data_IF_258994940828
#
_entry.id   IF_258994940828
#
_cell.length_a   1.000
_cell.length_b   1.000
_cell.length_c   1.000
_cell.angle_alpha   90.00
_cell.angle_beta   90.00
_cell.angle_gamma   90.00
#
_symmetry.space_group_name_H-M   'P 1'
#
loop_
_entity.id
_entity.type
_entity.pdbx_description
1 polymer ?
#
# COMPACT_ATOMS: atom_id res chain seq x y z
N UNK A 1 3.23 -16.93 7.66
CA UNK A 1 3.25 -15.44 7.25
C UNK A 1 3.16 -14.78 5.87
N UNK A 2 2.50 -13.83 5.52
CA UNK A 2 1.92 -13.63 4.49
C UNK A 2 2.57 -11.88 4.38
N UNK A 3 3.04 -11.78 3.29
CA UNK A 3 3.47 -9.99 2.44
C UNK A 3 2.42 -9.55 2.19
N UNK A 4 2.11 -8.54 2.47
CA UNK A 4 0.87 -7.43 1.70
C UNK A 4 1.38 -5.97 1.01
N UNK A 5 1.19 -6.38 0.00
CA UNK A 5 1.72 -5.09 -0.70
C UNK A 5 0.50 -3.99 -0.97
N UNK A 6 0.51 -2.97 -0.43
CA UNK A 6 -0.87 -2.46 -0.94
C UNK A 6 -0.17 -1.09 -1.46
N UNK A 7 -0.68 -0.92 -3.17
CA UNK A 7 -0.44 0.15 -3.91
C UNK A 7 -1.88 1.02 -4.01
N UNK A 8 -1.40 2.29 -3.36
CA UNK A 8 -2.55 3.32 -2.88
C UNK A 8 -2.11 4.89 -3.66
N UNK A 9 -3.64 5.49 -3.53
CA UNK A 9 -2.93 6.77 -4.00
C UNK A 9 -2.58 7.31 -3.02
N UNK A 10 -1.72 8.38 -3.67
CA UNK A 10 -0.45 9.04 -2.47
C UNK A 10 -1.48 10.03 -1.49
N UNK A 11 -2.81 10.26 -2.22
CA UNK A 11 -3.49 11.54 -1.08
C UNK A 11 -4.29 10.38 -0.12
N UNK A 12 -4.12 9.28 -0.08
CA UNK A 12 -5.02 8.35 0.79
C UNK A 12 -4.02 7.50 1.91
N UNK A 13 -2.37 8.09 1.70
CA UNK A 13 -1.57 7.32 2.12
C UNK A 13 -1.52 7.38 4.13
N UNK A 14 -2.23 8.20 4.24
CA UNK A 14 -1.84 9.08 5.46
C UNK A 14 -2.89 8.24 6.15
N UNK A 15 -4.49 8.07 5.59
CA UNK A 15 -5.31 7.13 5.96
C UNK A 15 -5.19 5.81 6.55
N UNK A 16 -4.44 5.28 5.43
CA UNK A 16 -3.74 4.02 5.98
C UNK A 16 -3.24 3.77 6.97
N UNK A 17 -1.94 4.86 7.15
CA UNK A 17 -1.41 4.80 8.27
C UNK A 17 -2.29 5.36 9.81
N UNK A 18 -3.18 6.05 9.90
CA UNK A 18 -3.79 5.96 10.81
C UNK A 18 -4.40 4.61 11.59
N UNK A 19 -5.39 3.96 9.95
CA UNK A 19 -6.04 2.69 10.04
C UNK A 19 -4.98 1.45 10.52
N UNK A 20 -4.18 1.56 10.26
CA UNK A 20 -3.17 0.71 10.97
C UNK A 20 -2.20 0.37 11.95
N UNK A 21 -2.69 1.93 11.93
CA UNK A 21 -2.00 2.24 13.60
C UNK A 21 -2.95 1.44 14.94
N UNK A 22 -4.02 1.50 14.62
CA UNK A 22 -5.19 0.38 15.23
C UNK A 22 -4.44 -1.16 15.70
N UNK A 23 -4.05 -1.54 14.92
CA UNK A 23 -3.41 -3.17 15.09
C UNK A 23 -2.13 -2.79 15.57
N UNK A 24 -1.59 -3.94 16.21
CA UNK A 24 -0.59 -4.24 16.90
C UNK A 24 0.29 -4.91 15.57
N UNK A 25 1.22 -4.10 15.16
CA UNK A 25 1.81 -4.50 13.85
C UNK A 25 3.32 -4.56 14.27
N UNK A 26 4.28 -5.38 13.65
CA UNK A 26 5.83 -5.32 13.72
C UNK A 26 6.03 -3.87 12.32
N UNK A 27 7.42 -4.60 11.78
CA UNK A 27 7.48 -2.93 10.95
C UNK A 27 6.91 -3.06 9.26
N UNK A 28 7.12 -2.03 8.60
CA UNK A 28 6.02 -1.57 7.35
C UNK A 28 7.19 -0.78 6.87
N UNK A 29 7.10 -1.08 5.35
CA UNK A 29 8.12 -0.03 4.71
C UNK A 29 7.20 0.22 3.63
N UNK A 30 7.47 1.73 3.00
CA UNK A 30 6.92 2.17 2.03
C UNK A 30 7.74 2.93 1.32
N UNK A 31 7.66 3.20 -0.13
CA UNK A 31 8.18 4.26 -0.80
C UNK A 31 6.71 4.88 -1.98
N UNK A 32 7.32 6.02 -2.23
CA UNK A 32 6.62 6.60 -3.50
C UNK A 32 6.44 5.61 -5.09
N UNK A 33 5.98 5.54 -5.60
CA UNK A 33 5.76 5.20 -6.89
C UNK A 33 4.59 5.69 -7.44
N UNK A 34 5.09 5.32 -8.96
CA UNK A 34 4.25 5.91 -10.15
C UNK A 34 3.30 4.37 -10.70
N UNK A 35 2.41 4.47 -11.31
CA UNK A 35 1.57 3.23 -11.84
C UNK A 35 0.66 3.55 -12.88
N UNK A 36 0.03 2.83 -13.48
CA UNK A 36 -0.92 2.79 -14.74
C UNK A 36 -2.00 1.91 -14.58
N UNK A 37 -2.95 2.07 -14.05
CA UNK A 37 -3.93 1.15 -14.62
C UNK A 37 -4.58 1.02 -15.68
N UNK A 38 -5.84 0.73 -15.64
CA UNK A 38 -7.14 0.46 -16.62
C UNK A 38 -7.40 1.80 -16.92
N UNK A 39 -8.48 2.01 -15.47
CA UNK A 39 -9.22 3.50 -15.43
C UNK A 39 -8.44 4.79 -16.12
N UNK A 40 -8.88 5.28 -16.86
CA UNK A 40 -8.01 6.64 -17.60
C UNK A 40 -7.55 7.67 -16.28
N UNK A 41 -6.65 8.52 -16.09
CA UNK A 41 -6.43 9.15 -15.58
C UNK A 41 -7.03 10.67 -15.61
N UNK A 42 -7.16 11.17 -15.05
CA UNK A 42 -7.65 12.55 -14.71
C UNK A 42 -6.72 13.74 -15.28
N UNK A 43 -7.33 14.41 -16.91
CA UNK A 43 -6.59 15.83 -16.84
C UNK A 43 -5.94 16.70 -15.93
N UNK A 44 -5.16 17.08 -16.12
CA UNK A 44 -4.20 18.53 -15.20
C UNK A 44 -4.10 19.23 -15.70
N UNK A 45 -4.46 20.80 -15.17
CA UNK A 45 -4.15 21.98 -16.19
C UNK A 45 -2.38 22.06 -16.10
N UNK A 46 -1.70 23.10 -17.09
CA UNK A 46 -0.41 22.91 -17.06
C UNK A 46 -0.58 24.40 -16.27
N UNK A 47 0.76 24.81 -15.14
CA UNK A 47 0.47 25.63 -14.15
C UNK A 47 0.37 27.37 -14.92
N UNK A 48 0.57 27.37 -16.09
CA UNK A 48 0.66 28.69 -16.95
C UNK A 48 -0.39 28.91 -18.17
N UNK A 49 -1.53 28.31 -17.86
CA UNK A 49 -2.10 28.61 -18.86
C UNK A 49 -3.65 27.22 -19.18
N UNK A 50 -3.64 27.37 -20.49
CA UNK A 50 -5.21 27.11 -20.86
C UNK A 50 -5.21 25.66 -21.17
N UNK A 51 -3.77 25.17 -21.13
CA UNK A 51 -3.42 23.75 -21.74
C UNK A 51 -3.76 22.60 -20.53
N UNK A 52 -4.68 21.36 -21.23
CA UNK A 52 -5.19 20.37 -20.04
C UNK A 52 -4.09 19.40 -20.73
N UNK A 53 -3.49 18.36 -19.81
CA UNK A 53 -2.73 17.41 -19.99
C UNK A 53 -3.19 16.62 -19.06
N UNK A 54 -2.98 14.81 -19.98
CA UNK A 54 -3.25 13.68 -18.70
C UNK A 54 -1.91 13.00 -18.94
N UNK A 55 -1.25 13.03 -17.24
CA UNK A 55 -0.20 12.19 -16.76
C UNK A 55 -0.04 11.18 -17.20
N UNK A 56 1.03 10.17 -17.75
CA UNK A 56 1.17 8.71 -18.11
C UNK A 56 1.03 8.03 -17.03
N UNK A 57 1.34 8.64 -15.61
CA UNK A 57 1.34 7.67 -14.45
C UNK A 57 0.65 8.80 -13.54
N UNK A 58 -0.24 7.42 -12.31
CA UNK A 58 -0.32 8.32 -11.34
C UNK A 58 1.00 8.19 -10.07
N UNK A 59 0.28 9.35 -9.35
CA UNK A 59 1.48 9.15 -8.38
C UNK A 59 1.12 8.38 -6.93
N UNK A 60 1.84 7.13 -6.70
CA UNK A 60 1.39 6.05 -5.38
C UNK A 60 2.21 5.94 -4.84
N UNK A 61 2.16 5.45 -3.29
CA UNK A 61 2.64 4.71 -2.57
C UNK A 61 2.47 3.89 -2.28
N UNK A 62 3.52 2.67 -2.24
CA UNK A 62 3.46 0.98 -2.06
C UNK A 62 4.09 1.03 -0.29
N UNK A 63 3.26 0.22 0.06
CA UNK A 63 3.47 -0.28 1.20
C UNK A 63 3.48 -1.53 1.35
N UNK A 64 4.42 -1.95 1.91
CA UNK A 64 4.82 -3.94 2.08
C UNK A 64 5.46 -3.59 3.83
N UNK A 65 4.36 -5.44 3.83
CA UNK A 65 4.61 -5.63 5.22
C UNK A 65 4.42 -6.74 5.17
N UNK A 66 5.32 -7.64 6.02
CA UNK A 66 4.64 -9.22 6.90
C UNK A 66 4.42 -9.38 7.92
N UNK A 67 2.94 -10.02 7.83
CA UNK A 67 2.59 -10.56 9.29
C UNK A 67 2.06 -12.24 9.35
N UNK A 68 1.45 -12.50 10.50
CA UNK A 68 1.23 -13.70 10.49
C UNK A 68 0.13 -14.05 9.93
N UNK A 69 -0.20 -15.45 9.13
CA UNK A 69 -1.77 -15.45 8.59
C UNK A 69 -2.75 -15.12 9.75
N UNK A 70 -2.82 -14.95 10.89
CA UNK A 70 -3.90 -14.48 11.58
C UNK A 70 -4.33 -12.86 11.67
N UNK A 71 -2.99 -12.15 10.92
CA UNK A 71 -3.84 -10.85 10.86
C UNK A 71 -3.90 -10.41 9.46
N UNK A 72 -3.19 -11.08 8.74
CA UNK A 72 -3.70 -10.83 7.32
C UNK A 72 -4.80 -10.09 7.14
N UNK A 73 -6.05 -10.56 7.27
CA UNK A 73 -7.31 -9.98 7.16
C UNK A 73 -7.58 -9.00 7.44
N UNK A 74 -7.22 -8.83 9.06
CA UNK A 74 -7.11 -7.90 9.27
C UNK A 74 -6.01 -6.75 9.30
N UNK A 75 -5.25 -6.95 8.58
CA UNK A 75 -4.64 -5.69 8.07
C UNK A 75 -5.13 -5.07 6.59
N UNK A 76 -5.56 -6.55 5.88
CA UNK A 76 -6.44 -5.83 4.34
C UNK A 76 -7.29 -4.95 4.69
N UNK A 77 -8.44 -5.55 5.50
CA UNK A 77 -9.37 -4.85 6.31
C UNK A 77 -9.09 -2.94 6.60
N UNK A 78 -8.23 -2.98 7.46
CA UNK A 78 -7.54 -1.60 7.57
C UNK A 78 -7.24 -1.03 6.49
N UNK A 79 -6.55 -1.65 5.59
CA UNK A 79 -6.20 -0.50 4.42
C UNK A 79 -7.40 -0.12 3.77
N UNK A 80 -8.14 -1.07 3.24
CA UNK A 80 -9.71 -1.00 3.00
C UNK A 80 -10.47 0.34 3.24
N UNK A 81 -10.39 0.39 4.79
CA UNK A 81 -11.12 1.14 5.33
C UNK A 81 -10.04 2.51 5.48
N UNK A 82 -8.93 3.01 5.06
CA UNK A 82 -8.23 4.00 4.63
C UNK A 82 -8.32 4.24 3.00
N UNK A 83 -8.71 3.50 2.38
CA UNK A 83 -8.62 4.04 0.41
C UNK A 83 -10.02 3.31 0.33
N UNK A 84 -10.72 2.58 0.58
CA UNK A 84 -11.95 2.25 -0.38
C UNK A 84 -13.09 3.40 -0.42
N UNK A 85 -13.39 3.44 -1.57
CA UNK A 85 -14.53 4.36 -1.33
C UNK A 85 -15.71 3.97 -2.37
N UNK A 86 -15.26 2.71 -3.26
CA UNK A 86 -16.40 1.68 -3.78
C UNK A 86 -16.31 1.93 -5.18
N UNK A 87 -14.95 2.67 -5.88
CA UNK A 87 -14.80 3.41 -6.90
C UNK A 87 -13.42 2.36 -7.59
N UNK A 88 -13.69 1.96 -8.90
CA UNK A 88 -12.06 1.71 -9.65
C UNK A 88 -10.95 1.87 -9.56
N UNK A 89 -9.74 1.76 -9.81
CA UNK A 89 -9.02 2.63 -10.18
C UNK A 89 -7.99 2.94 -8.64
N UNK A 90 -8.84 2.64 -7.51
CA UNK A 90 -7.81 2.94 -6.05
C UNK A 90 -7.04 2.50 -5.57
N UNK A 91 -6.51 1.40 -6.30
CA UNK A 91 -5.14 0.69 -6.19
C UNK A 91 -5.40 -0.90 -5.77
N UNK A 92 -4.65 -1.25 -5.34
CA UNK A 92 -4.58 -3.12 -5.58
C UNK A 92 -3.66 -3.10 -4.05
N UNK A 93 -4.35 -4.36 -3.64
CA UNK A 93 -3.64 -5.21 -2.88
C UNK A 93 -3.72 -6.30 -3.08
N UNK A 94 -1.46 -6.77 -3.09
CA UNK A 94 -1.32 -8.24 -3.67
C UNK A 94 -0.84 -8.73 -2.28
N UNK A 95 -1.47 -10.16 -2.18
CA UNK A 95 -0.75 -10.78 -1.22
C UNK A 95 -0.04 -12.10 -1.55
N UNK A 96 1.21 -12.54 -0.73
CA UNK A 96 2.44 -13.21 -1.16
C UNK A 96 2.23 -14.30 0.04
N UNK A 97 2.88 -15.66 0.11
CA UNK A 97 2.81 -16.00 0.54
C UNK A 97 4.62 -16.24 1.11
N UNK A 98 5.23 -16.10 2.34
CA UNK A 98 6.54 -15.46 2.76
C UNK A 98 6.64 -16.98 3.15
N UNK A 99 8.02 -17.79 2.45
CA UNK A 99 8.47 -19.31 3.08
C UNK A 99 9.34 -19.10 4.47
N UNK A 100 10.15 -17.72 4.62
CA UNK A 100 10.87 -17.18 6.16
C UNK A 100 11.00 -16.02 6.03
N UNK A 101 11.46 -15.38 7.33
CA UNK A 101 11.75 -13.97 7.40
C UNK A 101 12.90 -14.24 8.33
N UNK A 102 14.24 -13.40 8.46
CA UNK A 102 15.09 -13.49 9.41
C UNK A 102 15.23 -12.26 9.78
N UNK A 103 15.43 -12.06 11.09
CA UNK A 103 15.84 -10.87 11.28
C UNK A 103 17.42 -10.44 11.66
N UNK A 104 17.69 -9.22 10.86
CA UNK A 104 19.40 -9.46 10.67
C UNK A 104 19.69 -8.87 12.59
N UNK A 105 19.18 -8.43 13.11
CA UNK A 105 19.66 -8.15 14.86
C UNK A 105 19.68 -9.29 15.00
N UNK A 106 18.98 -9.51 15.16
CA UNK A 106 19.09 -10.89 16.26
C UNK A 106 19.30 -12.35 16.02
N UNK A 107 19.39 -12.67 14.49
CA UNK A 107 19.50 -13.82 13.74
C UNK A 107 17.73 -14.79 14.00
N UNK A 108 16.79 -14.17 14.41
CA UNK A 108 15.75 -14.95 14.93
C UNK A 108 15.09 -15.21 13.29
N UNK A 109 14.28 -16.59 13.31
CA UNK A 109 13.89 -16.49 12.02
C UNK A 109 12.36 -17.08 12.36
N UNK A 110 11.77 -16.94 10.86
CA UNK A 110 9.70 -17.37 10.95
C UNK A 110 9.35 -16.04 11.54
N UNK A 111 8.14 -16.64 12.24
CA UNK A 111 7.35 -15.55 12.91
C UNK A 111 8.25 -14.64 13.67
N UNK A 112 8.80 -14.96 14.63
CA UNK A 112 9.51 -14.12 15.54
C UNK A 112 10.60 -13.24 15.13
N UNK A 113 10.62 -13.04 14.32
CA UNK A 113 11.48 -12.36 13.19
C UNK A 113 10.19 -10.75 12.44
N UNK A 114 9.47 -11.24 12.44
CA UNK A 114 8.61 -10.62 12.28
C UNK A 114 7.76 -9.09 13.22
#
# INVERSE_FOLDING_TARGET
MKKIEAIVPQARLERVFVALKELNLGGLTYFDSKGRGQVPRPSMHSGRGTSNYTPEFNVNATIALVVSDSLTDKVIDKILEGTSSGLAGEGKIFVYDIEDAIDIGSNKRGESAI
#
